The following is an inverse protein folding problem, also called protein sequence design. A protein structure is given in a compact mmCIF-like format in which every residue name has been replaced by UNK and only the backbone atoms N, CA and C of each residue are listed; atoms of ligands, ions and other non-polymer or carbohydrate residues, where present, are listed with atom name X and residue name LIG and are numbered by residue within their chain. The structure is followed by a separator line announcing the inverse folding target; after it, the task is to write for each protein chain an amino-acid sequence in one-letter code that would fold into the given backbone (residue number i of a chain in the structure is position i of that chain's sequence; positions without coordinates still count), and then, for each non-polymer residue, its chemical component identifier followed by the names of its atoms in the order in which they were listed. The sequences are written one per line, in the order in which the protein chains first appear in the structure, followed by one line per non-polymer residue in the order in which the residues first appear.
data_IF_182768087375
#
_entry.id   IF_182768087375
#
_cell.length_a   1.000
_cell.length_b   1.000
_cell.length_c   1.000
_cell.angle_alpha   90.00
_cell.angle_beta   90.00
_cell.angle_gamma   90.00
#
_symmetry.space_group_name_H-M   'P 1'
#
loop_
_entity.id
_entity.type
_entity.pdbx_description
1 polymer ?
#
# COMPACT_ATOMS: atom_id res chain seq x y z
N UNK A 1 -17.98 45.01 -56.80
CA UNK A 1 -17.38 43.37 -57.19
C UNK A 1 -16.31 42.89 -56.07
N UNK A 2 -17.19 42.03 -54.98
CA UNK A 2 -17.04 41.81 -54.11
C UNK A 2 -17.05 40.31 -53.53
N UNK A 3 -15.96 39.85 -54.46
CA UNK A 3 -16.54 38.24 -53.96
C UNK A 3 -15.90 37.80 -52.31
N UNK A 4 -17.57 37.00 -51.96
CA UNK A 4 -17.97 37.42 -50.44
C UNK A 4 -17.59 35.29 -50.47
N UNK A 5 -16.17 35.52 -49.58
CA UNK A 5 -15.26 34.67 -49.13
C UNK A 5 -16.60 33.85 -47.98
N UNK A 6 -17.24 32.83 -48.83
CA UNK A 6 -18.20 31.45 -47.74
C UNK A 6 -17.67 31.42 -46.37
N UNK A 7 -17.69 31.74 -45.34
CA UNK A 7 -16.76 31.24 -44.05
C UNK A 7 -17.60 29.85 -43.78
N UNK A 8 -16.69 28.83 -43.93
CA UNK A 8 -16.75 27.23 -43.60
C UNK A 8 -16.98 27.64 -42.28
N UNK A 9 -18.34 27.08 -41.59
CA UNK A 9 -18.53 26.93 -40.12
C UNK A 9 -17.69 25.97 -39.96
N UNK A 10 -17.02 26.11 -38.30
CA UNK A 10 -16.23 25.12 -37.70
C UNK A 10 -17.22 23.87 -37.49
N UNK A 11 -16.12 22.46 -37.94
CA UNK A 11 -17.02 21.37 -37.74
C UNK A 11 -17.01 21.00 -36.17
N UNK A 12 -18.49 20.99 -35.70
CA UNK A 12 -18.46 20.26 -34.48
C UNK A 12 -18.28 19.42 -33.83
N UNK A 13 -17.45 18.24 -33.90
CA UNK A 13 -16.95 17.36 -33.19
C UNK A 13 -17.71 16.55 -32.23
N UNK A 14 -18.42 16.40 -32.04
CA UNK A 14 -19.26 15.71 -30.76
C UNK A 14 -18.87 14.59 -30.45
N UNK A 15 -18.51 14.25 -29.53
CA UNK A 15 -17.67 13.24 -28.76
C UNK A 15 -18.54 11.99 -28.94
N UNK A 16 -18.32 11.12 -29.33
CA UNK A 16 -19.22 9.82 -29.26
C UNK A 16 -18.94 9.25 -27.93
N UNK A 17 -19.23 8.57 -27.44
CA UNK A 17 -19.97 8.06 -26.32
C UNK A 17 -19.48 6.69 -26.56
N UNK A 18 -17.96 6.22 -26.56
CA UNK A 18 -18.00 4.87 -26.18
C UNK A 18 -18.27 4.42 -24.96
N UNK A 19 -19.39 3.53 -24.64
CA UNK A 19 -19.39 2.77 -23.28
C UNK A 19 -17.71 2.79 -23.41
N UNK A 20 -17.18 2.42 -22.69
CA UNK A 20 -15.90 2.00 -22.21
C UNK A 20 -15.58 0.51 -22.65
N UNK A 21 -15.56 -0.17 -23.40
CA UNK A 21 -15.30 -1.58 -23.33
C UNK A 21 -13.85 -1.94 -22.50
N UNK A 22 -12.92 -0.61 -22.06
CA UNK A 22 -12.04 -0.62 -21.29
C UNK A 22 -12.86 -1.18 -19.91
N UNK A 23 -13.09 -0.35 -19.33
CA UNK A 23 -13.88 -0.09 -17.90
C UNK A 23 -15.16 -1.53 -17.69
N UNK A 24 -15.66 -1.96 -18.48
CA UNK A 24 -16.26 -3.16 -18.64
C UNK A 24 -15.20 -4.43 -18.36
N UNK A 25 -14.06 -4.58 -19.36
CA UNK A 25 -13.07 -5.32 -18.79
C UNK A 25 -12.46 -4.85 -17.48
N UNK A 26 -12.36 -4.26 -17.36
CA UNK A 26 -11.64 -4.17 -16.01
C UNK A 26 -12.62 -4.27 -15.05
N UNK A 27 -13.56 -4.16 -15.00
CA UNK A 27 -14.88 -4.52 -13.44
C UNK A 27 -14.64 -6.03 -13.86
N UNK A 28 -14.38 -6.67 -14.90
CA UNK A 28 -15.07 -7.94 -14.97
C UNK A 28 -13.76 -9.18 -14.45
N UNK A 29 -12.48 -8.41 -14.93
CA UNK A 29 -11.23 -9.17 -14.24
C UNK A 29 -11.08 -8.60 -13.08
N UNK A 30 -11.47 -7.31 -11.91
CA UNK A 30 -11.88 -7.24 -10.91
C UNK A 30 -12.67 -8.07 -10.49
N UNK A 31 -13.95 -8.39 -10.59
CA UNK A 31 -14.67 -9.40 -10.12
C UNK A 31 -14.19 -11.30 -10.14
N UNK A 32 -13.41 -11.29 -11.11
CA UNK A 32 -12.71 -12.84 -11.60
C UNK A 32 -11.85 -12.62 -10.23
N UNK A 33 -11.09 -11.67 -9.98
CA UNK A 33 -9.86 -11.77 -9.10
C UNK A 33 -10.60 -12.16 -7.62
N UNK A 34 -11.56 -11.25 -7.15
CA UNK A 34 -12.29 -11.45 -6.10
C UNK A 34 -13.64 -12.40 -5.95
N UNK A 35 -13.89 -13.38 -6.78
CA UNK A 35 -15.07 -14.01 -6.96
C UNK A 35 -14.36 -15.30 -6.92
N UNK A 36 -12.90 -15.49 -7.62
CA UNK A 36 -12.43 -17.06 -7.70
C UNK A 36 -11.48 -17.56 -6.82
N UNK A 37 -11.29 -17.22 -5.86
CA UNK A 37 -10.50 -17.62 -4.97
C UNK A 37 -9.30 -17.60 -5.04
N UNK A 38 -8.88 -16.71 -5.85
CA UNK A 38 -7.32 -16.59 -6.41
C UNK A 38 -6.35 -16.34 -5.17
N UNK A 39 -4.84 -16.86 -5.72
CA UNK A 39 -4.33 -16.72 -4.02
C UNK A 39 -2.70 -15.74 -4.80
N UNK A 40 -2.26 -14.70 -3.92
CA UNK A 40 -1.29 -14.08 -4.75
C UNK A 40 0.01 -15.02 -5.09
N UNK A 41 0.38 -15.27 -6.18
CA UNK A 41 1.37 -15.91 -6.81
C UNK A 41 0.37 -16.96 -8.33
N UNK A 42 -0.95 -16.86 -8.53
CA UNK A 42 -2.07 -17.49 -9.00
C UNK A 42 -1.58 -17.06 -10.67
N UNK A 43 -1.94 -17.88 -11.32
CA UNK A 43 -1.89 -17.32 -12.86
C UNK A 43 -2.76 -16.70 -13.34
N UNK A 44 -3.41 -15.74 -13.71
CA UNK A 44 -4.66 -14.99 -14.50
C UNK A 44 -4.54 -15.84 -15.82
N UNK A 45 -5.98 -16.01 -16.30
CA UNK A 45 -6.25 -16.90 -17.76
C UNK A 45 -5.30 -15.73 -18.84
N UNK A 46 -4.92 -16.85 -19.79
CA UNK A 46 -3.76 -16.42 -20.72
C UNK A 46 -5.12 -15.38 -21.73
N UNK A 47 -4.17 -13.74 -22.15
CA UNK A 47 -4.36 -12.84 -22.48
C UNK A 47 -6.04 -13.74 -24.38
N UNK A 48 -5.44 -14.61 -24.93
CA UNK A 48 -6.15 -15.21 -25.82
C UNK A 48 -7.55 -15.84 -25.08
N UNK A 49 -7.70 -16.25 -24.20
CA UNK A 49 -8.97 -16.44 -23.68
C UNK A 49 -9.58 -15.44 -22.90
N UNK A 50 -8.98 -14.70 -22.18
CA UNK A 50 -9.56 -13.67 -22.13
C UNK A 50 -10.22 -13.15 -23.22
N UNK A 51 -9.92 -12.78 -24.15
CA UNK A 51 -10.39 -12.33 -25.51
C UNK A 51 -11.33 -12.84 -26.21
N UNK A 52 -11.26 -14.32 -26.21
CA UNK A 52 -12.49 -15.48 -25.98
C UNK A 52 -13.45 -15.21 -25.34
N UNK A 53 -13.27 -15.41 -24.26
CA UNK A 53 -14.26 -15.41 -22.89
C UNK A 53 -15.34 -13.70 -23.14
N UNK A 54 -14.80 -12.77 -23.01
CA UNK A 54 -14.99 -11.70 -22.93
C UNK A 54 -15.73 -10.93 -24.09
N UNK A 55 -15.19 -11.86 -25.27
CA UNK A 55 -15.57 -11.11 -26.25
C UNK A 55 -15.32 -10.03 -27.15
N UNK A 56 -14.31 -9.17 -26.60
CA UNK A 56 -13.66 -8.06 -26.81
C UNK A 56 -12.32 -8.04 -27.71
N UNK A 57 -11.69 -7.12 -28.16
CA UNK A 57 -10.36 -6.86 -29.00
C UNK A 57 -9.29 -7.51 -27.37
N UNK A 58 -7.99 -7.77 -28.60
CA UNK A 58 -6.83 -7.95 -27.46
C UNK A 58 -6.47 -6.37 -27.30
N UNK A 59 -6.71 -5.52 -27.63
CA UNK A 59 -6.01 -4.13 -27.00
C UNK A 59 -6.72 -4.07 -25.83
N UNK A 60 -8.39 -4.14 -25.79
CA UNK A 60 -9.06 -3.84 -24.37
C UNK A 60 -8.61 -4.68 -23.33
N UNK A 61 -8.02 -5.77 -23.80
CA UNK A 61 -7.46 -6.99 -22.76
C UNK A 61 -6.30 -6.34 -22.33
N UNK A 62 -5.32 -5.90 -23.26
CA UNK A 62 -4.25 -5.63 -22.84
C UNK A 62 -4.27 -4.14 -21.70
N UNK A 63 -5.02 -3.33 -22.22
CA UNK A 63 -4.96 -2.28 -21.68
C UNK A 63 -5.62 -2.46 -20.66
N UNK A 64 -6.65 -2.89 -19.85
CA UNK A 64 -7.49 -3.66 -18.66
C UNK A 64 -6.16 -4.23 -17.84
N UNK A 65 -5.20 -5.03 -18.44
CA UNK A 65 -4.20 -6.24 -17.57
C UNK A 65 -3.01 -5.18 -17.07
N UNK A 66 -2.36 -3.94 -18.23
CA UNK A 66 -1.72 -2.60 -17.75
C UNK A 66 -2.37 -1.82 -16.60
N UNK A 67 -3.45 -1.80 -16.94
CA UNK A 67 -4.44 -1.13 -15.71
C UNK A 67 -3.77 -1.74 -14.37
N UNK A 68 -4.31 -2.89 -14.11
CA UNK A 68 -4.17 -3.85 -12.84
C UNK A 68 -3.22 -3.96 -12.71
N UNK A 69 -1.89 -3.91 -13.51
CA UNK A 69 -0.56 -3.64 -13.34
C UNK A 69 -0.22 -3.03 -12.68
N UNK A 70 -0.86 -1.49 -13.21
CA UNK A 70 -0.20 -0.18 -12.42
C UNK A 70 -0.90 0.23 -11.18
N UNK A 71 -1.97 -0.42 -11.00
CA UNK A 71 -2.37 -0.96 -9.58
C UNK A 71 -2.33 -1.51 -8.71
N UNK A 72 -0.89 -2.21 -9.20
CA UNK A 72 -0.29 -3.51 -8.24
C UNK A 72 -0.67 -4.75 -8.28
N UNK A 73 -2.05 -5.14 -8.64
CA UNK A 73 -3.06 -5.88 -8.60
C UNK A 73 -2.31 -7.60 -9.18
N UNK A 74 -2.00 -7.09 -10.06
CA UNK A 74 -0.70 -8.16 -10.88
C UNK A 74 0.72 -7.92 -11.88
N UNK A 75 0.84 -8.74 -11.67
CA UNK A 75 2.45 -8.59 -12.35
C UNK A 75 2.72 -9.22 -13.50
N UNK A 76 2.69 -8.90 -15.09
CA UNK A 76 2.76 -9.19 -16.25
C UNK A 76 4.14 -9.56 -16.59
N UNK A 77 4.66 -11.05 -16.26
CA UNK A 77 5.71 -11.34 -16.48
C UNK A 77 5.68 -11.85 -17.96
N UNK A 78 7.29 -11.32 -18.69
CA UNK A 78 7.43 -11.52 -20.32
C UNK A 78 7.22 -13.27 -20.47
N UNK A 79 6.59 -13.86 -21.63
CA UNK A 79 6.07 -15.35 -21.89
C UNK A 79 5.87 -16.19 -21.04
N UNK A 80 5.86 -15.53 -19.61
CA UNK A 80 4.96 -16.30 -18.75
C UNK A 80 3.12 -15.78 -18.20
N UNK A 81 2.93 -14.58 -19.00
CA UNK A 81 1.49 -14.69 -18.56
C UNK A 81 1.53 -13.34 -17.34
N UNK A 82 0.33 -13.18 -17.19
CA UNK A 82 -0.25 -12.48 -15.79
C UNK A 82 -0.62 -13.07 -14.71
N UNK A 83 0.29 -12.62 -13.09
CA UNK A 83 0.19 -12.98 -12.11
C UNK A 83 -0.12 -12.40 -11.11
N UNK A 84 -1.44 -12.98 -9.94
CA UNK A 84 -2.13 -11.98 -8.98
C UNK A 84 -0.85 -11.75 -8.13
N UNK A 85 -0.63 -10.77 -8.00
CA UNK A 85 0.05 -10.56 -7.10
C UNK A 85 -0.49 -10.06 -5.42
N UNK A 86 0.30 -9.94 -3.82
CA UNK A 86 -0.31 -9.51 -3.16
C UNK A 86 -0.77 -8.04 -3.73
N UNK A 87 -1.88 -7.15 -3.04
CA UNK A 87 -2.19 -5.74 -3.43
C UNK A 87 -0.82 -4.99 -2.56
N UNK A 88 0.37 -5.06 -2.83
CA UNK A 88 2.03 -4.50 -2.04
C UNK A 88 1.14 -2.70 -2.43
N UNK A 89 1.47 -1.90 -1.47
CA UNK A 89 1.26 -0.86 -1.43
C UNK A 89 2.41 -0.54 -2.31
N UNK A 90 2.92 -1.17 -3.73
CA UNK A 90 3.90 -0.89 -4.26
C UNK A 90 3.83 -0.01 -5.74
N UNK A 91 2.41 0.03 -6.06
CA UNK A 91 2.28 0.87 -7.22
C UNK A 91 1.83 2.29 -6.47
N UNK A 92 1.51 2.31 -5.52
CA UNK A 92 1.49 3.55 -4.93
C UNK A 92 3.36 4.29 -4.91
N UNK A 93 3.53 3.49 -3.98
CA UNK A 93 4.79 3.36 -3.59
C UNK A 93 5.63 3.93 -4.78
N UNK A 94 5.80 3.27 -6.15
CA UNK A 94 6.20 3.21 -7.42
C UNK A 94 6.07 4.63 -7.83
N UNK A 95 4.70 5.49 -7.93
CA UNK A 95 4.47 5.97 -8.63
C UNK A 95 4.67 7.29 -7.65
N UNK A 96 4.54 7.45 -6.76
CA UNK A 96 5.16 8.75 -5.40
C UNK A 96 6.72 8.78 -5.97
N UNK A 97 7.41 7.86 -6.05
CA UNK A 97 8.83 7.72 -6.21
C UNK A 97 8.45 8.14 -7.75
N UNK A 98 8.08 8.06 -8.65
CA UNK A 98 8.83 8.61 -10.14
C UNK A 98 8.64 9.96 -9.80
N UNK A 99 7.88 10.45 -9.31
CA UNK A 99 7.38 12.05 -9.34
C UNK A 99 8.23 12.66 -8.03
N UNK A 100 8.45 12.38 -7.00
CA UNK A 100 9.19 13.01 -6.08
C UNK A 100 10.88 12.14 -5.74
N UNK A 101 11.86 13.14 -5.66
CA UNK A 101 13.68 11.93 -5.45
C UNK A 101 13.75 11.36 -3.72
N UNK A 102 13.58 10.26 -4.04
CA UNK A 102 14.49 9.71 -2.92
C UNK A 102 15.53 10.35 -2.44
N UNK A 103 15.14 11.09 -1.05
CA UNK A 103 16.52 12.09 -0.27
C UNK A 103 15.84 12.13 1.00
N UNK A 104 16.87 12.58 1.48
CA UNK A 104 16.61 12.88 3.21
C UNK A 104 15.21 13.42 3.46
N UNK A 105 14.79 14.50 2.55
CA UNK A 105 13.57 15.13 2.95
C UNK A 105 12.40 14.99 2.70
N UNK A 106 12.52 13.65 1.54
CA UNK A 106 11.62 13.27 1.15
C UNK A 106 11.70 12.03 2.57
N UNK A 107 12.09 11.42 3.17
CA UNK A 107 12.21 10.75 4.58
C UNK A 107 11.42 11.64 5.46
N UNK A 108 11.94 12.76 5.77
CA UNK A 108 11.60 13.71 6.54
C UNK A 108 9.76 14.24 6.71
N UNK A 109 9.45 14.42 4.97
CA UNK A 109 7.97 14.52 5.20
C UNK A 109 7.23 13.17 5.17
N UNK A 110 7.99 11.96 4.72
CA UNK A 110 7.15 10.70 4.88
C UNK A 110 7.35 10.24 6.61
N UNK A 111 7.77 10.40 7.35
CA UNK A 111 7.36 10.51 8.62
C UNK A 111 6.27 11.66 9.52
N UNK A 112 6.19 12.52 8.54
CA UNK A 112 4.89 13.02 9.12
C UNK A 112 3.78 12.62 8.47
N UNK A 113 3.66 11.97 7.38
CA UNK A 113 2.44 11.62 6.76
C UNK A 113 2.46 10.01 7.37
N UNK A 114 3.81 9.39 7.90
CA UNK A 114 3.10 7.77 8.88
C UNK A 114 2.78 8.24 9.79
N UNK A 115 3.98 9.38 10.83
CA UNK A 115 2.72 9.55 12.04
C UNK A 115 1.50 9.66 12.06
N UNK A 116 1.00 10.55 11.29
CA UNK A 116 -0.56 10.60 10.97
C UNK A 116 -1.69 9.66 10.62
N UNK A 117 -0.94 8.43 9.85
CA UNK A 117 -1.32 7.72 9.63
C UNK A 117 -1.63 6.13 10.86
N UNK A 118 0.02 6.57 11.44
CA UNK A 118 -0.44 5.45 12.66
C UNK A 118 -0.87 6.24 13.90
N UNK A 119 -1.35 7.58 14.26
CA UNK A 119 -1.92 7.90 15.03
C UNK A 119 -3.61 7.99 14.73
N UNK A 120 -4.05 7.57 13.74
CA UNK A 120 -5.17 7.47 13.28
C UNK A 120 -5.89 5.77 13.68
N UNK A 121 -4.45 4.92 13.44
CA UNK A 121 -4.64 3.71 13.73
C UNK A 121 -5.09 3.24 14.98
N UNK A 122 -3.87 3.77 15.76
CA UNK A 122 -3.74 3.40 17.68
C UNK A 122 -5.64 4.21 18.28
N UNK A 123 -5.56 5.50 17.40
CA UNK A 123 -7.28 6.13 18.01
C UNK A 123 -8.20 5.46 17.65
N UNK A 124 -8.47 4.62 16.34
CA UNK A 124 -9.34 3.42 16.15
C UNK A 124 -9.43 1.92 17.10
N UNK A 125 -8.16 1.80 17.25
CA UNK A 125 -8.30 0.08 18.08
C UNK A 125 -8.46 1.01 19.55
N UNK A 126 -8.24 2.06 19.88
CA UNK A 126 -8.59 2.71 21.93
C UNK A 126 -9.78 2.69 21.55
N UNK A 127 -10.52 3.53 20.50
CA UNK A 127 -12.44 3.21 20.57
C UNK A 127 -13.01 2.09 20.31
N UNK A 128 -12.35 1.21 20.03
CA UNK A 128 -12.97 -0.12 20.03
C UNK A 128 -13.06 -0.89 21.28
N UNK A 129 -14.21 -1.30 21.90
CA UNK A 129 -14.45 -1.80 23.58
C UNK A 129 -14.13 -3.19 23.27
N UNK A 130 -14.24 -3.89 22.35
CA UNK A 130 -13.94 -4.94 21.99
C UNK A 130 -12.57 -5.79 20.52
N UNK A 131 -11.71 -4.65 20.59
CA UNK A 131 -10.91 -5.09 20.13
C UNK A 131 -9.68 -6.15 20.91
N UNK A 132 -9.42 -7.24 20.12
CA UNK A 132 -9.11 -8.42 20.02
C UNK A 132 -7.25 -7.98 20.13
N UNK A 133 -6.47 -7.24 21.23
CA UNK A 133 -5.05 -7.36 20.68
C UNK A 133 -4.40 -8.63 21.09
N UNK A 134 -4.48 -10.11 20.86
CA UNK A 134 -3.94 -10.67 21.48
C UNK A 134 -3.19 -11.21 19.94
N UNK A 135 -3.99 -10.77 18.62
CA UNK A 135 -2.96 -11.06 17.32
C UNK A 135 -1.28 -9.99 17.61
N UNK A 136 -2.20 -8.82 18.07
CA UNK A 136 -0.79 -7.62 18.09
C UNK A 136 0.19 -8.12 19.12
N UNK A 137 -0.13 -8.70 20.37
CA UNK A 137 0.67 -9.32 21.48
C UNK A 137 1.38 -10.36 20.37
N UNK A 138 1.08 -11.21 19.99
CA UNK A 138 1.47 -12.69 19.29
C UNK A 138 2.79 -11.89 18.66
N UNK A 139 2.54 -10.58 17.91
CA UNK A 139 3.32 -10.49 16.60
C UNK A 139 4.83 -9.82 17.68
N UNK A 140 5.00 -9.53 18.83
CA UNK A 140 5.87 -9.11 19.26
C UNK A 140 6.60 -10.11 19.98
N UNK A 141 5.64 -10.99 20.63
CA UNK A 141 6.44 -12.34 21.38
C UNK A 141 7.03 -13.17 19.88
N UNK A 142 6.75 -12.70 18.75
CA UNK A 142 7.64 -14.04 18.24
C UNK A 142 8.61 -13.00 17.33
N UNK A 143 8.32 -11.36 17.46
CA UNK A 143 9.41 -10.94 17.29
C UNK A 143 10.54 -10.67 17.34
N UNK A 144 10.49 -11.02 19.58
CA UNK A 144 11.75 -11.70 20.71
C UNK A 144 12.24 -12.64 20.37
N UNK A 145 11.55 -14.02 19.67
CA UNK A 145 11.56 -15.35 19.64
C UNK A 145 12.81 -15.17 18.49
N UNK A 146 12.17 -14.80 17.24
CA UNK A 146 12.99 -14.27 15.79
C UNK A 146 14.15 -13.48 16.52
N UNK A 147 14.67 -12.94 16.96
CA UNK A 147 15.87 -12.09 17.63
C UNK A 147 16.71 -13.17 18.62
N UNK A 148 15.65 -13.62 19.46
CA UNK A 148 16.67 -14.98 20.36
C UNK A 148 17.61 -16.08 19.28
N UNK A 149 17.11 -16.56 18.44
CA UNK A 149 17.38 -17.02 17.09
C UNK A 149 18.59 -17.03 16.24
N UNK A 150 18.15 -15.98 15.64
CA UNK A 150 19.35 -15.11 14.87
C UNK A 150 19.92 -14.18 15.13
N UNK A 151 20.13 -13.70 16.06
CA UNK A 151 21.16 -12.65 17.04
C UNK A 151 21.25 -11.43 16.36
N UNK A 152 20.37 -11.04 14.86
CA UNK A 152 20.20 -9.81 14.03
C UNK A 152 18.43 -9.52 14.09
N UNK A 153 18.92 -8.43 14.34
CA UNK A 153 16.92 -7.74 14.28
C UNK A 153 16.82 -7.78 12.88
N UNK A 154 15.94 -8.39 12.46
CA UNK A 154 15.61 -8.31 11.15
C UNK A 154 15.52 -6.38 10.79
N UNK A 155 15.91 -6.36 9.48
CA UNK A 155 15.47 -4.80 8.80
C UNK A 155 13.96 -4.41 9.04
N UNK A 156 13.80 -3.34 9.71
CA UNK A 156 12.74 -2.42 10.13
C UNK A 156 11.06 -3.23 10.35
N UNK A 157 11.45 -4.05 11.31
CA UNK A 157 10.22 -4.24 12.40
C UNK A 157 8.48 -3.49 12.03
N UNK A 158 8.15 -3.72 10.82
CA UNK A 158 6.63 -3.18 11.36
C UNK A 158 5.68 -3.84 11.14
N UNK A 159 5.41 -4.97 11.94
CA UNK A 159 4.52 -6.00 12.03
C UNK A 159 3.82 -6.03 13.26
N UNK A 160 4.21 -5.21 14.08
CA UNK A 160 3.36 -4.29 15.31
C UNK A 160 2.29 -3.47 14.75
N UNK A 161 2.89 -2.23 14.10
CA UNK A 161 1.97 -1.05 13.47
C UNK A 161 1.12 -1.62 12.55
N UNK A 162 1.71 -3.00 11.57
CA UNK A 162 0.26 -3.87 10.65
C UNK A 162 -0.25 -4.63 11.69
N UNK A 163 -0.26 -4.75 12.36
CA UNK A 163 -1.59 -6.25 13.95
C UNK A 163 -2.06 -4.71 13.83
N UNK A 164 -1.77 -3.91 14.64
CA UNK A 164 -2.71 -2.54 15.42
C UNK A 164 -3.71 -2.60 13.80
N UNK A 165 -2.81 -2.42 12.81
CA UNK A 165 -3.88 -1.67 11.72
C UNK A 165 -5.28 -2.38 11.22
N UNK A 166 -4.65 -3.75 11.40
CA UNK A 166 -5.77 -4.94 11.33
C UNK A 166 -6.75 -4.71 12.14
N UNK A 167 -6.38 -4.72 13.36
CA UNK A 167 -7.56 -4.43 14.77
C UNK A 167 -8.18 -3.00 14.41
N UNK A 168 -7.85 -1.90 14.16
CA UNK A 168 -8.49 -0.84 13.91
C UNK A 168 -9.58 -0.88 13.04
N UNK A 169 -9.70 -1.72 12.41
CA UNK A 169 -11.51 -1.95 11.60
C UNK A 169 -11.53 -1.62 10.83
N UNK A 170 -10.27 -0.58 10.09
CA UNK A 170 -10.43 -0.03 8.37
C UNK A 170 -9.87 -0.57 7.78
N UNK A 171 -10.36 -1.49 6.54
CA UNK A 171 -9.29 -2.11 5.81
C UNK A 171 -8.82 -0.91 4.94
N UNK A 172 -9.18 0.57 4.61
CA UNK A 172 -8.77 1.35 3.58
C UNK A 172 -7.85 1.95 4.38
N UNK A 173 -7.88 2.44 5.83
CA UNK A 173 -6.82 2.68 6.75
C UNK A 173 -5.37 1.88 6.50
N UNK A 174 -5.64 0.65 6.28
CA UNK A 174 -4.78 -0.58 6.82
C UNK A 174 -4.17 -0.64 5.27
N UNK A 175 -4.76 -0.36 4.25
CA UNK A 175 -4.15 -0.55 2.60
C UNK A 175 -3.19 0.92 3.20
N UNK A 176 -3.90 1.86 2.92
CA UNK A 176 -2.59 3.38 2.96
C UNK A 176 -1.85 3.21 3.77
N UNK A 177 -1.81 2.28 5.15
CA UNK A 177 -0.80 2.09 6.01
C UNK A 177 0.24 1.18 5.79
N UNK A 178 -0.22 0.49 4.84
CA UNK A 178 1.21 -0.91 4.08
C UNK A 178 1.95 0.32 2.97
N UNK A 179 0.60 1.24 2.39
CA UNK A 179 1.40 1.87 1.17
C UNK A 179 2.73 2.46 2.05
N UNK A 180 2.26 3.40 2.86
CA UNK A 180 3.45 4.22 3.50
C UNK A 180 4.77 3.41 4.16
N UNK A 181 4.18 2.27 5.10
CA UNK A 181 5.39 1.43 5.17
C UNK A 181 6.27 1.03 4.33
N UNK A 182 5.55 0.83 2.68
CA UNK A 182 6.42 0.09 1.87
C UNK A 182 7.55 1.55 1.25
N UNK A 183 6.91 2.70 1.12
CA UNK A 183 8.10 3.68 0.80
C UNK A 183 8.44 3.74 2.27
N UNK A 184 8.68 3.75 3.06
CA UNK A 184 9.85 3.72 4.49
C UNK A 184 10.47 2.86 3.86
N UNK A 185 10.23 1.70 3.59
CA UNK A 185 11.39 0.63 3.20
C UNK A 185 12.43 1.15 2.41
N UNK A 186 11.55 1.45 1.54
CA UNK A 186 12.21 1.58 0.01
C UNK A 186 13.39 2.87 -0.01
N UNK A 187 12.62 3.78 0.65
CA UNK A 187 13.46 5.22 0.88
C UNK A 187 14.33 4.87 2.37
N UNK A 188 14.25 4.09 3.29
CA UNK A 188 15.56 3.31 4.27
C UNK A 188 16.52 3.39 3.28
N UNK A 189 16.21 2.10 2.71
CA UNK A 189 17.31 1.76 1.81
C UNK A 189 18.00 2.38 1.12
N UNK A 190 17.20 3.31 0.15
CA UNK A 190 18.05 4.07 -0.77
C UNK A 190 18.61 4.77 -0.50
N UNK A 191 18.43 5.78 1.00
CA UNK A 191 19.00 6.57 2.19
C UNK A 191 20.34 5.68 2.77
N UNK A 192 20.73 4.59 2.56
CA UNK A 192 21.42 3.62 3.11
C UNK A 192 21.53 4.07 5.06
N UNK A 193 20.44 4.14 5.53
CA UNK A 193 20.37 4.40 6.40
C UNK A 193 20.11 2.97 7.46
N UNK A 194 21.36 3.04 8.61
CA UNK A 194 21.49 2.06 9.91
C UNK A 194 20.26 1.62 10.48
N UNK A 195 19.81 0.26 10.76
CA UNK A 195 18.50 0.27 11.74
C UNK A 195 19.09 0.60 12.92
N UNK A 196 17.96 1.33 13.77
CA UNK A 196 18.07 1.74 15.31
C UNK A 196 18.06 0.67 16.07
N UNK A 197 18.16 0.64 17.72
CA UNK A 197 18.29 0.14 18.66
C UNK A 197 16.63 -0.34 18.22
N UNK A 198 16.92 -2.34 18.17
CA UNK A 198 15.84 -2.73 18.17
C UNK A 198 15.30 -3.25 19.89
N UNK A 199 16.16 -3.04 20.59
CA UNK A 199 15.67 -3.70 21.94
C UNK A 199 15.10 -1.92 22.06
N UNK A 200 15.29 -1.17 21.67
CA UNK A 200 14.73 -0.25 22.37
C UNK A 200 13.14 0.38 21.58
N UNK A 201 13.09 -0.18 20.30
CA UNK A 201 11.39 -0.29 19.30
C UNK A 201 10.75 -1.02 19.79
N UNK A 202 11.25 -2.59 20.33
CA UNK A 202 10.57 -3.23 20.70
C UNK A 202 10.29 -3.10 22.51
N UNK A 203 10.51 -2.52 23.07
CA UNK A 203 10.57 -1.91 24.50
C UNK A 203 9.01 -0.57 23.91
N UNK A 204 9.32 0.06 23.00
CA UNK A 204 8.19 0.94 23.14
C UNK A 204 6.69 0.24 22.54
N UNK A 205 7.13 -0.93 21.50
CA UNK A 205 6.02 -1.32 21.27
C UNK A 205 5.21 -2.35 22.22
N UNK A 206 5.63 -2.65 23.37
CA UNK A 206 5.29 -2.93 24.80
C UNK A 206 4.80 -2.51 25.26
N UNK A 207 5.39 -0.62 25.66
CA UNK A 207 4.43 0.28 26.11
C UNK A 207 3.35 0.95 24.97
N UNK A 208 3.46 0.77 23.79
CA UNK A 208 1.86 1.11 23.53
C UNK A 208 1.06 0.33 23.81
N UNK A 209 1.15 -0.83 23.61
CA UNK A 209 0.36 -2.46 23.61
C UNK A 209 -0.36 -2.31 24.99
N UNK A 210 0.55 -2.14 26.05
CA UNK A 210 0.25 -1.82 27.22
C UNK A 210 -0.95 -0.62 27.66
N UNK A 211 -0.48 0.65 26.96
CA UNK A 211 -1.60 1.67 27.55
C UNK A 211 -3.17 1.39 26.20
N UNK A 212 -2.78 1.10 25.15
CA UNK A 212 -4.18 -0.33 24.78
C UNK A 212 -5.18 -0.79 25.32
N UNK A 213 -4.44 -1.78 25.89
CA UNK A 213 -5.10 -2.89 27.16
C UNK A 213 -5.59 -2.22 28.28
N UNK A 214 -4.73 -1.12 28.75
CA UNK A 214 -5.67 -0.13 30.08
C UNK A 214 -6.79 1.10 29.38
N UNK A 215 -6.76 0.71 28.00
CA UNK A 215 -7.63 1.41 27.59
C UNK A 215 -7.20 3.25 27.72
N UNK A 216 -6.04 3.21 27.71
CA UNK A 216 -5.24 4.65 28.24
C UNK A 216 -4.89 5.61 26.27
N UNK A 217 -5.91 5.66 26.32
CA UNK A 217 -5.96 6.48 24.26
C UNK A 217 -4.27 7.31 24.47
N UNK A 218 -4.85 8.50 25.17
CA UNK A 218 -4.08 9.42 25.12
C UNK A 218 -2.86 8.93 25.40
N UNK A 219 -2.73 8.17 26.42
CA UNK A 219 -0.81 7.79 26.44
C UNK A 219 -0.59 7.23 24.89
N UNK A 220 -1.20 6.32 24.32
CA UNK A 220 -0.84 4.78 23.38
C UNK A 220 -0.47 6.02 22.32
N UNK A 221 -1.34 7.09 21.85
CA UNK A 221 -1.58 8.04 21.12
C UNK A 221 0.29 8.61 21.06
N UNK A 222 0.16 9.00 21.91
CA UNK A 222 1.35 9.88 22.54
C UNK A 222 2.93 8.85 22.21
N UNK A 223 3.07 8.02 22.60
CA UNK A 223 4.15 6.76 22.61
C UNK A 223 4.25 6.77 21.25
N UNK A 224 2.88 6.27 20.00
CA UNK A 224 3.33 5.69 19.25
C UNK A 224 3.88 7.15 18.40
N UNK A 225 3.73 8.52 18.52
CA UNK A 225 3.74 9.33 17.68
C UNK A 225 5.62 9.60 18.02
N UNK A 226 6.46 9.24 19.66
CA UNK A 226 7.55 9.36 19.89
C UNK A 226 8.14 8.14 19.00
N UNK A 227 7.90 7.11 18.84
CA UNK A 227 8.43 5.92 18.30
C UNK A 227 8.21 6.72 17.10
N UNK A 228 7.56 6.89 16.17
CA UNK A 228 7.84 7.48 14.72
C UNK A 228 8.90 8.35 14.58
N UNK A 229 8.55 9.26 15.48
CA UNK A 229 9.53 10.38 15.00
C UNK A 229 11.04 9.82 15.55
N UNK A 230 11.49 8.84 16.29
CA UNK A 230 12.85 8.64 17.45
C UNK A 230 13.39 7.83 15.67
N UNK A 231 12.57 7.08 15.04
CA UNK A 231 13.02 6.35 13.56
C UNK A 231 13.71 7.55 12.69
N UNK A 232 13.84 8.56 13.10
CA UNK A 232 14.48 9.41 11.86
C UNK A 232 15.56 10.05 12.52
N UNK A 233 15.79 10.35 14.08
CA UNK A 233 16.72 10.88 15.31
C UNK A 233 17.99 9.93 14.60
N UNK A 234 17.65 8.50 14.83
CA UNK A 234 18.92 7.69 14.88
C UNK A 234 19.62 8.02 13.30
N UNK A 235 18.80 7.92 12.08
CA UNK A 235 19.22 8.37 10.88
C UNK A 235 19.77 9.43 10.85
N UNK A 236 19.97 10.25 11.97
CA UNK A 236 20.77 11.84 11.78
C UNK A 236 21.98 11.45 12.33
N UNK A 237 22.42 10.51 13.17
CA UNK A 237 23.88 10.27 14.22
C UNK A 237 24.51 9.39 13.09
#
# INVERSE_FOLDING_TARGET
MGDGVRGREPFEIVPIKRVDVYESVLVQLNALISESGMEPGDRLPPERELVERLGVSRVSVREALRALESMGKIEIRPNAGSFLVHPNGNAFASQMRSVLPVDRAFLEHLVDVRAAVEDKVVALVAKRAEADLTPVRAVIERAEADLSETGEPGSMDLRFEAALAREAGNPLLAEMQRSVHQLWIEAWSECRIAPGDWHQFHAEHLEILDALERGDAGLARRLMAEHVDRTIEEASA
#
